data_IF_900903632293
#
_entry.id   IF_900903632293
#
_cell.length_a   1.000
_cell.length_b   1.000
_cell.length_c   1.000
_cell.angle_alpha   90.00
_cell.angle_beta   90.00
_cell.angle_gamma   90.00
#
_symmetry.space_group_name_H-M   'P 1'
#
loop_
_entity.id
_entity.type
_entity.pdbx_description
1 polymer ?
#
# COMPACT_ATOMS: atom_id res chain seq x y z
N UNK A 1 -7.05 20.46 7.91
CA UNK A 1 -7.28 19.07 6.96
C UNK A 1 -5.81 18.51 6.97
N UNK A 2 -5.64 17.70 6.93
CA UNK A 2 -3.97 16.69 6.84
C UNK A 2 -4.95 16.36 5.87
N UNK A 3 -3.80 15.35 4.96
CA UNK A 3 -4.42 14.66 3.82
C UNK A 3 -2.74 13.63 3.90
N UNK A 4 -3.40 12.71 3.56
CA UNK A 4 -2.39 11.33 3.82
C UNK A 4 -3.03 10.57 2.46
N UNK A 5 -1.93 10.42 1.31
CA UNK A 5 -1.90 9.22 0.59
C UNK A 5 -1.66 7.73 0.86
N UNK A 6 -2.62 6.87 0.63
CA UNK A 6 -2.62 5.67 0.61
C UNK A 6 -2.60 4.62 -0.40
N UNK A 7 -1.14 4.29 -0.95
CA UNK A 7 -0.50 3.42 -2.19
C UNK A 7 -0.65 1.61 -1.92
N UNK A 8 -1.77 1.30 -2.65
CA UNK A 8 -2.02 -0.07 -2.58
C UNK A 8 -1.06 -1.32 -3.37
N UNK A 9 -1.07 -1.78 -3.55
CA UNK A 9 0.34 -2.74 -4.23
C UNK A 9 -0.16 -4.36 -4.20
N UNK A 10 -1.14 -4.11 -3.52
CA UNK A 10 -1.48 -5.85 -3.13
C UNK A 10 -1.28 -6.64 -1.95
N UNK A 11 -0.91 -7.73 -2.07
CA UNK A 11 -0.56 -8.58 -0.58
C UNK A 11 -1.54 -9.09 0.10
N UNK A 12 -1.10 -9.96 1.26
CA UNK A 12 -2.15 -10.01 2.19
C UNK A 12 -3.26 -9.11 2.45
N UNK A 13 -2.80 -8.43 2.97
CA UNK A 13 -3.58 -7.68 3.85
C UNK A 13 -4.91 -6.94 2.59
N UNK A 14 -4.60 -7.14 1.01
CA UNK A 14 -5.76 -7.22 0.12
C UNK A 14 -6.66 -8.11 -0.10
N UNK A 15 -5.75 -8.93 0.04
CA UNK A 15 -6.73 -10.20 -0.43
C UNK A 15 -8.14 -10.86 -0.06
N UNK A 16 -9.12 -11.36 -0.78
CA UNK A 16 -10.34 -11.97 -0.16
C UNK A 16 -10.26 -13.12 -0.64
N UNK A 17 -11.32 -13.60 0.26
CA UNK A 17 -11.40 -15.45 0.12
C UNK A 17 -12.18 -15.62 -0.99
N UNK A 18 -11.97 -16.49 -2.16
CA UNK A 18 -13.20 -16.81 -3.01
C UNK A 18 -13.64 -17.84 -2.70
N UNK A 19 -15.27 -18.01 -2.71
CA UNK A 19 -16.08 -19.39 -1.83
C UNK A 19 -15.92 -20.51 -2.99
N UNK A 20 -15.80 -19.86 -4.62
CA UNK A 20 -16.03 -20.92 -5.64
C UNK A 20 -14.88 -21.60 -5.49
N UNK A 21 -13.53 -20.91 -6.12
CA UNK A 21 -12.18 -21.88 -5.74
C UNK A 21 -11.94 -22.10 -4.89
N UNK A 22 -12.07 -21.64 -3.56
CA UNK A 22 -11.19 -22.24 -1.99
C UNK A 22 -9.79 -21.28 -2.02
N UNK A 23 -10.16 -20.18 -2.98
CA UNK A 23 -8.48 -19.14 -2.99
C UNK A 23 -8.66 -18.03 -2.62
N UNK A 24 -7.39 -17.78 -2.13
CA UNK A 24 -7.20 -16.24 -1.42
C UNK A 24 -6.66 -15.56 -2.85
N UNK A 25 -7.54 -14.34 -3.07
CA UNK A 25 -6.71 -13.75 -4.40
C UNK A 25 -6.76 -12.26 -3.84
N UNK A 26 -6.00 -11.70 -4.26
CA UNK A 26 -5.61 -9.73 -4.59
C UNK A 26 -7.07 -9.15 -5.49
N UNK A 27 -7.67 -8.24 -4.63
CA UNK A 27 -9.07 -7.85 -4.72
C UNK A 27 -8.54 -6.05 -4.56
N UNK A 28 -8.75 -5.09 -5.80
CA UNK A 28 -8.13 -3.63 -5.47
C UNK A 28 -9.62 -3.50 -4.67
N UNK A 29 -9.33 -2.20 -3.95
CA UNK A 29 -10.41 -1.25 -3.44
C UNK A 29 -10.55 -1.57 -1.65
N UNK A 30 -10.20 -2.64 -1.62
CA UNK A 30 -10.43 -3.13 -0.31
C UNK A 30 -10.27 -2.35 0.81
N UNK A 31 -8.73 -1.86 0.70
CA UNK A 31 -8.54 -0.82 1.60
C UNK A 31 -9.21 0.19 1.63
N UNK A 32 -9.36 0.79 0.39
CA UNK A 32 -10.08 2.03 0.65
C UNK A 32 -12.17 1.54 0.96
N UNK A 33 -12.56 0.62 0.95
CA UNK A 33 -13.86 0.19 1.84
C UNK A 33 -13.39 0.55 3.39
N UNK A 34 -12.91 -0.19 4.00
CA UNK A 34 -12.34 -0.31 5.27
C UNK A 34 -12.02 1.18 5.66
N UNK A 35 -11.13 1.75 4.83
CA UNK A 35 -10.79 3.25 5.54
C UNK A 35 -11.82 4.03 5.49
N UNK A 36 -12.66 3.92 4.65
CA UNK A 36 -14.08 4.16 4.34
C UNK A 36 -14.92 4.15 5.36
N UNK A 37 -15.04 3.48 6.09
CA UNK A 37 -15.60 2.81 8.06
C UNK A 37 -14.99 3.46 8.80
N UNK A 38 -13.57 4.01 8.89
CA UNK A 38 -13.17 4.63 10.05
C UNK A 38 -13.60 6.39 10.10
N UNK A 39 -13.56 6.58 11.36
CA UNK A 39 -13.97 7.88 11.48
C UNK A 39 -12.41 8.95 12.14
N UNK A 40 -12.30 9.62 10.23
CA UNK A 40 -10.90 10.27 10.19
C UNK A 40 -11.29 11.68 10.08
N UNK A 41 -11.84 12.04 10.93
CA UNK A 41 -12.52 13.98 10.93
C UNK A 41 -11.72 15.08 10.37
N UNK A 42 -10.10 14.67 10.89
CA UNK A 42 -8.86 15.66 10.77
C UNK A 42 -8.07 15.47 9.26
N UNK A 43 -8.43 14.12 8.72
CA UNK A 43 -7.98 14.21 7.77
C UNK A 43 -8.41 13.45 6.48
N UNK A 44 -7.87 13.89 5.47
CA UNK A 44 -8.72 13.26 3.88
C UNK A 44 -7.40 11.87 3.57
N UNK A 45 -8.12 10.81 3.37
CA UNK A 45 -7.19 9.62 2.73
C UNK A 45 -7.55 9.44 1.44
N UNK A 46 -6.46 9.56 0.50
CA UNK A 46 -6.69 9.64 -0.69
C UNK A 46 -5.76 8.35 -0.75
N UNK A 47 -6.65 6.84 -1.54
CA UNK A 47 -6.34 5.69 -1.64
C UNK A 47 -6.00 5.50 -3.62
N UNK A 48 -5.04 5.39 -3.71
CA UNK A 48 -4.23 5.24 -5.23
C UNK A 48 -3.75 3.68 -5.17
N UNK A 49 -4.43 3.08 -6.12
CA UNK A 49 -4.27 1.76 -6.27
C UNK A 49 -3.44 1.39 -7.46
N UNK A 50 -1.90 1.33 -7.39
CA UNK A 50 -1.24 1.55 -8.37
C UNK A 50 -1.31 -0.22 -8.81
N UNK A 51 -1.26 -0.99 -7.83
CA UNK A 51 -1.02 -2.28 -8.82
C UNK A 51 -1.70 -3.33 -7.29
N UNK A 52 -2.00 -4.75 -8.32
CA UNK A 52 -2.59 -5.59 -6.98
C UNK A 52 -1.58 -7.35 -7.54
N UNK A 53 -1.25 -7.47 -6.91
CA UNK A 53 0.15 -8.42 -6.85
C UNK A 53 0.87 -8.68 -5.99
N UNK A 54 1.07 -10.30 -5.27
CA UNK A 54 1.57 -10.36 -4.37
C UNK A 54 3.15 -10.23 -4.55
N UNK A 55 3.39 -10.11 -3.42
CA UNK A 55 5.20 -9.45 -3.43
C UNK A 55 5.71 -10.07 -3.92
N UNK A 56 6.16 -11.39 -4.14
CA UNK A 56 6.51 -12.02 -4.51
C UNK A 56 6.87 -12.25 -6.14
N UNK A 57 5.59 -11.60 -6.45
CA UNK A 57 5.72 -11.51 -7.75
C UNK A 57 6.45 -9.88 -8.38
N UNK A 58 6.60 -9.01 -7.40
CA UNK A 58 6.80 -7.52 -7.31
C UNK A 58 8.04 -7.90 -8.18
N UNK A 59 8.47 -6.85 -8.98
CA UNK A 59 9.56 -6.88 -10.05
C UNK A 59 10.29 -5.67 -9.60
N UNK A 60 11.38 -5.14 -10.41
CA UNK A 60 11.87 -3.92 -10.15
C UNK A 60 11.73 -2.98 -10.83
N UNK A 61 10.94 -3.35 -11.98
CA UNK A 61 10.34 -2.44 -13.00
C UNK A 61 8.87 -1.86 -12.21
N UNK A 62 8.19 -3.08 -11.14
CA UNK A 62 7.62 -2.66 -10.11
C UNK A 62 7.52 -1.75 -9.01
N UNK A 63 8.88 -1.58 -8.50
CA UNK A 63 9.61 -0.47 -7.30
C UNK A 63 9.31 0.71 -8.25
N UNK A 64 10.04 1.12 -9.55
CA UNK A 64 10.49 2.05 -10.40
C UNK A 64 8.78 2.79 -10.66
N UNK A 65 7.64 2.00 -10.68
CA UNK A 65 6.49 2.66 -10.63
C UNK A 65 6.16 3.02 -9.18
N UNK A 66 6.70 2.33 -8.23
CA UNK A 66 6.23 3.13 -6.78
C UNK A 66 6.84 4.36 -6.99
N UNK A 67 8.01 4.29 -7.04
CA UNK A 67 8.79 5.51 -7.09
C UNK A 67 8.71 6.83 -7.61
N UNK A 68 8.34 6.22 -8.61
CA UNK A 68 7.62 7.63 -9.62
C UNK A 68 6.53 7.85 -9.00
N UNK A 69 5.39 7.56 -8.41
CA UNK A 69 4.33 7.89 -7.90
C UNK A 69 4.83 8.63 -6.55
N UNK A 70 5.35 8.19 -5.93
CA UNK A 70 6.09 8.39 -4.73
C UNK A 70 6.76 9.71 -4.56
N UNK A 71 7.27 9.77 -5.78
CA UNK A 71 8.14 11.64 -6.09
C UNK A 71 6.87 12.33 -6.70
N UNK A 72 5.75 11.71 -6.97
CA UNK A 72 4.83 12.45 -7.60
C UNK A 72 3.94 13.36 -6.30
N UNK A 73 3.43 12.54 -5.61
CA UNK A 73 2.96 12.89 -4.35
C UNK A 73 3.65 13.81 -3.42
N UNK A 74 5.28 12.97 -3.05
CA UNK A 74 6.29 14.23 -2.35
C UNK A 74 6.17 15.49 -2.51
N UNK A 75 6.05 15.79 -4.00
CA UNK A 75 5.94 17.43 -4.56
C UNK A 75 4.53 18.42 -3.52
N UNK A 76 3.42 17.18 -3.26
CA UNK A 76 2.77 17.76 -2.08
C UNK A 76 2.84 18.28 -0.49
N UNK A 77 4.06 17.76 -0.44
CA UNK A 77 4.16 17.62 1.29
C UNK A 77 3.15 16.59 2.04
N UNK A 78 3.14 15.91 1.58
CA UNK A 78 1.97 14.98 2.36
C UNK A 78 2.45 12.98 2.80
N UNK A 79 2.23 13.08 4.08
CA UNK A 79 2.46 11.58 4.37
C UNK A 79 2.12 10.30 2.94
N UNK A 80 2.96 9.58 3.38
CA UNK A 80 2.34 8.18 2.26
C UNK A 80 2.52 6.84 3.29
N UNK A 81 1.53 6.15 2.78
CA UNK A 81 1.52 4.87 3.34
C UNK A 81 1.54 4.22 2.16
N UNK A 82 2.32 3.01 1.99
CA UNK A 82 2.41 1.99 0.83
C UNK A 82 2.19 0.40 1.70
N UNK A 83 1.25 -0.17 1.03
CA UNK A 83 0.77 -1.77 1.63
C UNK A 83 1.13 -2.52 0.52
N UNK A 84 1.62 -3.50 1.36
CA UNK A 84 2.77 -4.29 0.41
C UNK A 84 2.84 -5.53 1.04
N UNK A 85 3.20 -6.51 -0.05
CA UNK A 85 2.82 -7.95 0.97
C UNK A 85 4.07 -7.96 1.57
N UNK A 86 4.44 -9.03 2.50
CA UNK A 86 5.65 -9.21 3.79
C UNK A 86 6.45 -9.52 2.88
N UNK A 87 6.25 -10.21 2.31
CA UNK A 87 7.99 -11.30 1.10
C UNK A 87 8.92 -10.24 1.23
N UNK A 88 8.93 -9.33 -0.05
CA UNK A 88 9.51 -8.31 -0.35
C UNK A 88 9.50 -6.84 0.04
N UNK A 89 8.54 -6.97 1.06
CA UNK A 89 8.78 -5.18 1.70
C UNK A 89 9.58 -4.84 2.26
N UNK A 90 10.69 -5.15 2.71
CA UNK A 90 12.13 -4.76 3.56
C UNK A 90 12.66 -4.36 1.96
N UNK A 91 12.92 -5.36 0.94
CA UNK A 91 13.79 -4.85 -0.22
C UNK A 91 12.98 -3.46 -0.83
N UNK A 92 11.78 -3.56 -0.92
CA UNK A 92 11.13 -1.92 -1.76
C UNK A 92 11.84 -0.70 -1.17
N UNK A 93 11.38 -1.06 1.10
CA UNK A 93 11.64 -0.02 1.56
C UNK A 93 13.41 0.32 1.58
N UNK A 94 14.50 -0.73 1.33
CA UNK A 94 15.58 -0.08 1.28
C UNK A 94 15.76 0.11 -0.51
N UNK A 95 15.10 -0.17 -0.90
CA UNK A 95 15.52 0.57 -2.64
C UNK A 95 14.66 2.16 -2.15
N UNK A 96 13.56 2.30 -1.62
CA UNK A 96 13.20 3.85 -1.62
C UNK A 96 14.19 4.53 -0.92
N UNK A 97 14.69 4.07 0.44
CA UNK A 97 15.84 4.84 0.90
C UNK A 97 16.88 5.33 0.61
N UNK A 98 17.65 4.15 -0.24
CA UNK A 98 18.58 4.61 -0.96
C UNK A 98 18.22 5.73 -2.34
N UNK A 99 17.41 5.94 -2.96
CA UNK A 99 17.30 6.57 -3.98
C UNK A 99 16.48 8.41 -3.18
N UNK A 100 15.70 8.41 -1.79
CA UNK A 100 14.87 8.98 -1.58
C UNK A 100 15.65 9.30 -0.03
N UNK A 101 17.03 10.31 0.15
CA UNK A 101 17.51 10.10 1.27
C UNK A 101 17.60 11.08 2.31
N UNK A 102 16.68 12.27 1.67
CA UNK A 102 16.24 13.18 2.70
C UNK A 102 14.53 12.94 2.61
N UNK A 103 13.89 13.12 3.70
CA UNK A 103 12.11 13.10 3.92
C UNK A 103 11.75 14.21 4.57
N UNK A 104 10.87 14.74 3.94
CA UNK A 104 10.14 16.03 4.73
C UNK A 104 8.86 15.59 5.09
N UNK A 105 8.37 14.71 5.01
CA UNK A 105 7.46 13.78 5.38
C UNK A 105 7.71 12.06 5.32
N UNK A 106 6.88 11.14 6.29
CA UNK A 106 6.76 10.43 6.33
C UNK A 106 6.65 9.40 5.51
N UNK A 107 7.26 8.43 5.06
CA UNK A 107 6.52 7.47 3.97
C UNK A 107 6.62 5.85 4.55
N UNK A 108 5.32 5.24 4.91
CA UNK A 108 5.47 4.17 6.00
C UNK A 108 5.06 2.67 5.18
N UNK A 109 5.36 2.03 4.96
CA UNK A 109 5.19 0.54 4.78
C UNK A 109 4.49 -0.18 5.36
N UNK A 110 3.47 -0.63 5.18
CA UNK A 110 2.65 -1.95 6.11
C UNK A 110 2.32 -2.94 5.18
N UNK A 111 1.71 -4.04 5.84
CA UNK A 111 0.87 -5.30 5.95
C UNK A 111 0.76 -6.36 6.56
N UNK A 112 0.31 -7.38 6.11
CA UNK A 112 -0.55 -8.21 7.15
C UNK A 112 -0.28 -9.53 6.90
N UNK A 113 -0.44 -10.23 7.64
CA UNK A 113 -0.41 -11.84 7.53
C UNK A 113 -1.61 -12.92 6.80
N UNK A 114 -2.61 -11.23 7.30
CA UNK A 114 -3.69 -12.67 7.04
C UNK A 114 -4.72 -11.27 6.31
N UNK A 115 -5.65 -11.35 5.42
CA UNK A 115 -6.31 -10.38 4.80
C UNK A 115 -7.24 -9.66 5.88
N UNK A 116 -7.29 -8.37 5.43
CA UNK A 116 -8.77 -7.94 6.07
C UNK A 116 -10.07 -8.28 6.29
N UNK A 117 -10.53 -8.60 7.39
CA UNK A 117 -11.77 -8.83 7.51
C UNK A 117 -12.09 -10.53 8.33
N UNK A 118 -10.66 -10.71 8.00
CA UNK A 118 -10.83 -12.64 7.96
C UNK A 118 -10.06 -12.09 10.39
N UNK A 119 -10.83 -13.39 10.68
CA UNK A 119 -10.60 -13.62 11.91
C UNK A 119 -9.23 -14.60 12.40
N UNK A 120 -8.69 -13.58 13.36
CA UNK A 120 -7.36 -14.39 13.45
C UNK A 120 -6.10 -13.84 13.50
#
# INVERSE_FOLDING_TARGET
>A
MKTIYVLTTGGTIEKVYSEHTGRVSNVSSKIDRYLGLLRLPDVEVNVVPLMNKDSLELSDADRILILGMVRAILKEKVAIVITHGTDTMVETGVYLKGILPQLEVPIVLTGAMSPLGFEG
#
